data_IF_439285508400
#
_entry.id   IF_439285508400
#
_cell.length_a   1.000
_cell.length_b   1.000
_cell.length_c   1.000
_cell.angle_alpha   90.00
_cell.angle_beta   90.00
_cell.angle_gamma   90.00
#
_symmetry.space_group_name_H-M   'P 1'
#
loop_
_entity.id
_entity.type
_entity.pdbx_description
1 polymer ?
#
# COMPACT_ATOMS: atom_id res chain seq x y z
N UNK A 1 3.64 -18.93 13.71
CA UNK A 1 3.19 -20.23 13.07
C UNK A 1 3.01 -19.60 11.94
N UNK A 2 2.91 -18.68 11.30
CA UNK A 2 2.66 -18.17 9.97
C UNK A 2 3.94 -17.92 9.24
N UNK A 3 5.02 -17.83 10.00
CA UNK A 3 6.59 -18.26 9.52
C UNK A 3 6.88 -19.69 9.25
N UNK A 4 6.16 -20.15 9.53
CA UNK A 4 6.65 -21.84 9.70
C UNK A 4 6.04 -22.73 8.05
N UNK A 5 4.96 -21.71 7.82
CA UNK A 5 4.19 -22.42 6.80
C UNK A 5 4.65 -21.46 5.53
N UNK A 6 5.12 -20.15 5.59
CA UNK A 6 5.70 -19.55 4.80
C UNK A 6 6.88 -20.44 4.36
N UNK A 7 7.76 -20.74 5.08
CA UNK A 7 9.04 -20.81 5.06
C UNK A 7 8.91 -22.54 3.96
N UNK A 8 7.89 -23.15 4.59
CA UNK A 8 7.61 -24.50 3.89
C UNK A 8 6.73 -24.49 2.14
N UNK A 9 6.85 -23.20 1.91
CA UNK A 9 6.12 -23.01 0.47
C UNK A 9 7.42 -22.37 -0.57
N UNK A 10 8.13 -21.34 0.52
CA UNK A 10 9.60 -20.93 -0.60
C UNK A 10 10.47 -22.12 -0.69
N UNK A 11 10.58 -22.87 -0.43
CA UNK A 11 11.75 -24.19 -0.42
C UNK A 11 11.32 -25.40 -1.24
N UNK A 12 9.56 -25.27 -1.39
CA UNK A 12 8.65 -26.19 -2.63
C UNK A 12 9.10 -25.58 -4.15
N UNK A 13 9.90 -25.03 -4.19
CA UNK A 13 9.77 -24.24 -5.28
C UNK A 13 11.06 -24.60 -5.96
N UNK A 14 10.69 -25.27 -7.69
CA UNK A 14 11.59 -25.17 -8.56
C UNK A 14 13.27 -24.54 -8.09
N UNK A 15 14.32 -25.71 -8.59
CA UNK A 15 16.08 -25.24 -8.43
C UNK A 15 15.70 -23.51 -9.22
N UNK A 16 15.09 -23.71 -9.95
CA UNK A 16 15.50 -21.76 -10.81
C UNK A 16 15.03 -21.10 -9.52
N UNK A 17 14.02 -21.32 -9.28
CA UNK A 17 13.38 -20.12 -8.52
C UNK A 17 13.74 -19.73 -7.07
N UNK A 18 14.56 -21.21 -6.96
CA UNK A 18 15.08 -20.86 -5.14
C UNK A 18 16.39 -20.21 -5.31
N UNK A 19 17.12 -19.97 -6.72
CA UNK A 19 18.68 -19.49 -6.50
C UNK A 19 17.85 -18.33 -6.90
N UNK A 20 16.97 -17.43 -7.40
CA UNK A 20 16.36 -16.22 -7.93
C UNK A 20 16.09 -15.73 -6.53
N UNK A 21 15.28 -16.28 -5.54
CA UNK A 21 14.96 -16.18 -4.35
C UNK A 21 16.13 -15.98 -3.22
N UNK A 22 17.71 -16.61 -3.67
CA UNK A 22 18.10 -16.32 -2.42
C UNK A 22 19.36 -15.31 -3.03
N UNK A 23 19.21 -14.77 -4.07
CA UNK A 23 19.89 -13.79 -4.82
C UNK A 23 19.09 -11.81 -4.57
N UNK A 24 17.79 -12.27 -4.52
CA UNK A 24 16.86 -11.20 -4.01
C UNK A 24 16.93 -11.15 -2.63
N UNK A 25 17.05 -12.21 -1.81
CA UNK A 25 17.32 -11.73 -0.06
C UNK A 25 18.92 -11.22 -0.08
N UNK A 26 19.91 -11.88 -0.89
CA UNK A 26 21.17 -11.10 -0.66
C UNK A 26 21.00 -9.42 -1.01
N UNK A 27 20.25 -8.79 -1.88
CA UNK A 27 20.12 -7.53 -1.93
C UNK A 27 19.42 -6.99 -0.69
N UNK A 28 18.37 -8.02 -0.61
CA UNK A 28 17.53 -6.89 0.80
C UNK A 28 18.57 -7.25 1.65
N UNK A 29 19.12 -8.00 2.16
CA UNK A 29 20.70 -7.83 2.84
C UNK A 29 20.97 -6.22 2.48
N UNK A 30 21.92 -6.62 1.59
CA UNK A 30 22.91 -5.46 1.77
C UNK A 30 22.20 -4.22 1.41
N UNK A 31 20.94 -3.95 0.71
CA UNK A 31 20.49 -2.94 0.92
C UNK A 31 20.33 -2.14 2.24
N UNK A 32 19.64 -3.07 3.24
CA UNK A 32 19.13 -3.34 4.95
C UNK A 32 20.33 -2.60 5.43
N UNK A 33 21.47 -3.12 5.23
CA UNK A 33 22.91 -3.23 5.89
C UNK A 33 23.47 -1.60 5.47
N UNK A 34 23.56 -1.47 4.86
CA UNK A 34 23.25 0.20 4.04
C UNK A 34 22.73 0.81 4.62
N UNK A 35 21.33 0.79 4.32
CA UNK A 35 20.74 1.92 5.28
C UNK A 35 21.19 1.50 6.46
N UNK A 36 20.89 1.18 7.48
CA UNK A 36 21.27 0.90 9.12
C UNK A 36 22.51 1.75 8.84
N UNK A 37 23.55 1.77 8.13
CA UNK A 37 25.01 2.14 8.45
C UNK A 37 25.79 1.19 9.36
N UNK A 38 25.51 -0.58 9.19
CA UNK A 38 25.67 -1.92 9.74
C UNK A 38 26.40 -2.30 9.02
N UNK A 39 27.45 -2.54 10.03
CA UNK A 39 28.86 -3.95 9.44
C UNK A 39 28.32 -4.93 9.46
N UNK A 40 29.73 -5.92 9.16
CA UNK A 40 29.30 -7.37 9.01
C UNK A 40 29.74 -8.29 10.40
N UNK A 41 30.01 -7.78 11.27
CA UNK A 41 30.46 -7.76 12.63
C UNK A 41 29.10 -7.18 13.63
N UNK A 42 28.90 -6.11 13.33
CA UNK A 42 27.21 -6.06 14.01
C UNK A 42 26.21 -6.83 12.93
N UNK A 43 26.11 -7.32 11.94
CA UNK A 43 25.38 -8.50 12.02
C UNK A 43 25.38 -9.28 12.32
N UNK A 44 26.84 -10.02 12.62
CA UNK A 44 27.22 -11.54 13.08
C UNK A 44 26.27 -11.59 14.37
N UNK A 45 26.77 -10.47 15.56
CA UNK A 45 26.09 -10.29 16.55
C UNK A 45 24.75 -10.17 16.90
N UNK A 46 24.00 -9.69 15.99
CA UNK A 46 22.76 -9.64 16.14
C UNK A 46 22.06 -10.91 15.96
N UNK A 47 22.47 -11.41 14.34
CA UNK A 47 22.02 -12.62 13.56
C UNK A 47 22.53 -14.24 14.54
N UNK A 48 23.83 -13.75 14.79
CA UNK A 48 24.58 -15.11 15.72
C UNK A 48 24.39 -16.50 14.23
N UNK A 49 24.76 -15.61 13.49
CA UNK A 49 25.23 -16.45 12.02
C UNK A 49 26.70 -15.90 12.20
N UNK A 50 27.50 -17.34 11.20
CA UNK A 50 28.84 -17.27 11.47
C UNK A 50 29.74 -15.74 10.96
N UNK A 51 30.70 -15.12 10.93
CA UNK A 51 31.44 -15.09 9.73
C UNK A 51 31.25 -14.95 8.37
N UNK A 52 32.40 -15.80 8.50
CA UNK A 52 32.01 -16.28 6.82
C UNK A 52 31.05 -16.62 6.15
N UNK A 53 29.94 -17.31 7.00
CA UNK A 53 28.53 -17.12 6.65
C UNK A 53 28.04 -15.83 6.09
N UNK A 54 28.26 -15.32 7.06
CA UNK A 54 28.00 -13.59 6.26
C UNK A 54 28.62 -12.74 5.71
N UNK A 55 30.27 -13.25 4.82
CA UNK A 55 30.85 -12.44 3.87
C UNK A 55 30.35 -13.32 2.85
N UNK A 56 29.97 -15.31 2.66
CA UNK A 56 29.66 -16.12 1.95
C UNK A 56 27.87 -15.60 1.03
N UNK A 57 27.09 -14.81 1.71
CA UNK A 57 25.92 -14.70 1.20
C UNK A 57 26.50 -13.34 0.81
N UNK A 58 26.82 -12.27 1.05
CA UNK A 58 27.41 -11.23 0.42
C UNK A 58 27.99 -11.21 -0.61
N UNK A 59 29.32 -12.05 -0.75
CA UNK A 59 30.17 -11.85 -1.56
C UNK A 59 30.34 -13.11 -2.29
N UNK A 60 30.10 -14.66 -1.89
CA UNK A 60 30.13 -15.70 -2.57
C UNK A 60 28.80 -16.47 -3.10
N UNK A 61 28.72 -17.61 -3.35
CA UNK A 61 28.03 -18.66 -4.34
C UNK A 61 26.69 -18.39 -3.25
N UNK A 62 25.56 -19.04 -3.78
CA UNK A 62 24.05 -19.02 -3.88
C UNK A 62 24.23 -20.47 -3.01
N UNK A 63 25.21 -21.83 -3.02
CA UNK A 63 25.21 -23.12 -2.36
C UNK A 63 24.88 -23.24 -0.90
N UNK A 64 25.52 -22.06 -0.33
CA UNK A 64 26.34 -22.63 1.42
C UNK A 64 25.45 -22.33 2.28
N UNK A 65 24.56 -21.09 1.92
CA UNK A 65 23.58 -20.48 3.04
C UNK A 65 22.64 -21.67 3.58
N UNK A 66 22.12 -21.95 4.87
CA UNK A 66 20.92 -23.25 5.44
C UNK A 66 19.50 -21.54 5.21
N UNK A 67 18.68 -22.06 5.27
CA UNK A 67 17.50 -21.65 5.80
C UNK A 67 17.33 -20.92 7.14
N UNK A 68 17.71 -21.78 8.12
CA UNK A 68 17.86 -21.16 9.54
C UNK A 68 18.90 -20.37 9.81
N UNK A 69 20.00 -20.00 9.22
CA UNK A 69 20.64 -18.60 8.63
C UNK A 69 19.45 -17.94 7.90
N UNK A 70 19.36 -17.87 6.96
CA UNK A 70 18.26 -16.93 6.40
C UNK A 70 17.61 -16.14 7.39
N UNK A 71 17.00 -16.77 7.97
CA UNK A 71 15.83 -16.18 9.31
C UNK A 71 16.41 -15.69 9.95
N UNK A 72 17.38 -16.28 10.94
CA UNK A 72 18.60 -15.33 11.68
C UNK A 72 18.74 -14.15 11.21
N UNK A 73 19.24 -13.79 10.05
CA UNK A 73 19.72 -12.54 9.32
C UNK A 73 18.52 -11.86 9.17
N UNK A 74 17.69 -12.48 8.76
CA UNK A 74 16.23 -11.80 8.30
C UNK A 74 15.32 -11.09 9.42
N UNK A 75 15.37 -11.96 10.70
CA UNK A 75 14.88 -10.90 11.71
C UNK A 75 15.72 -10.03 12.41
N UNK A 76 17.08 -10.31 12.31
CA UNK A 76 18.38 -9.19 12.67
C UNK A 76 18.13 -8.15 11.95
N UNK A 77 17.95 -7.80 10.82
CA UNK A 77 17.86 -6.70 9.88
C UNK A 77 16.09 -6.73 9.36
N UNK A 78 15.40 -6.77 10.44
CA UNK A 78 13.96 -6.70 10.51
C UNK A 78 13.16 -6.89 8.83
N UNK A 79 13.87 -8.19 8.44
CA UNK A 79 13.64 -8.00 6.57
C UNK A 79 12.05 -9.33 6.38
N UNK A 80 10.99 -8.48 6.16
CA UNK A 80 10.08 -9.52 5.88
C UNK A 80 10.69 -10.47 4.70
N UNK A 81 10.46 -11.71 5.00
CA UNK A 81 11.03 -12.97 4.08
C UNK A 81 9.64 -13.03 3.20
N UNK A 82 8.27 -12.49 3.28
CA UNK A 82 7.46 -12.71 1.99
C UNK A 82 7.98 -11.88 0.94
N UNK A 83 8.42 -11.09 1.13
CA UNK A 83 9.11 -10.50 -0.37
C UNK A 83 10.09 -11.33 -0.79
N UNK A 84 10.09 -12.51 -0.50
CA UNK A 84 11.29 -13.53 -1.42
C UNK A 84 9.86 -14.52 -2.09
N UNK A 85 8.65 -14.21 -2.02
CA UNK A 85 7.74 -15.28 -2.30
C UNK A 85 7.19 -15.05 -4.16
N UNK A 86 8.32 -14.76 -4.89
CA UNK A 86 8.22 -14.33 -6.33
C UNK A 86 6.77 -14.44 -7.00
N UNK A 87 5.40 -14.49 -6.41
CA UNK A 87 4.12 -14.03 -6.94
C UNK A 87 3.56 -13.67 -5.94
N UNK A 88 3.54 -12.85 -4.92
CA UNK A 88 2.88 -12.72 -3.54
C UNK A 88 2.39 -11.43 -4.80
N UNK A 89 0.79 -11.10 -4.63
CA UNK A 89 0.71 -9.90 -5.48
C UNK A 89 1.01 -8.95 -4.64
N UNK A 90 1.52 -7.80 -4.66
CA UNK A 90 2.56 -6.80 -4.04
C UNK A 90 1.70 -5.46 -3.67
N UNK A 91 0.82 -5.57 -4.31
CA UNK A 91 -0.57 -4.45 -3.91
C UNK A 91 -1.81 -4.29 -5.18
N UNK A 92 -2.34 -4.20 -4.95
CA UNK A 92 -3.87 -4.41 -5.72
C UNK A 92 -4.94 -4.23 -5.73
N UNK A 93 -6.23 -4.95 -5.83
CA UNK A 93 -7.37 -5.12 -5.79
C UNK A 93 -7.99 -5.96 -5.31
N UNK A 94 -9.43 -6.29 -4.80
CA UNK A 94 -10.06 -7.69 -4.68
C UNK A 94 -11.57 -6.55 -4.33
N UNK A 95 -12.22 -8.05 -4.88
CA UNK A 95 -13.93 -7.31 -5.13
C UNK A 95 -14.38 -7.62 -3.35
N UNK A 96 -15.00 -6.58 -2.64
CA UNK A 96 -15.90 -6.80 -1.50
C UNK A 96 -16.66 -8.13 -1.84
N UNK A 97 -16.36 -9.03 -0.50
CA UNK A 97 -17.87 -10.43 -0.77
C UNK A 97 -18.90 -9.91 -0.75
N UNK A 98 -19.76 -10.64 -1.52
CA UNK A 98 -21.21 -10.48 -2.16
C UNK A 98 -21.75 -8.99 -2.61
N UNK A 99 -20.75 -8.04 -2.95
CA UNK A 99 -21.03 -7.27 -3.44
C UNK A 99 -20.52 -7.24 -5.12
N UNK A 100 -21.36 -6.91 -6.06
CA UNK A 100 -20.85 -6.43 -7.47
C UNK A 100 -20.11 -5.01 -7.65
N UNK A 101 -18.93 -5.15 -7.83
CA UNK A 101 -18.04 -4.08 -7.88
C UNK A 101 -17.32 -4.74 -9.14
N UNK A 102 -16.40 -4.10 -9.63
CA UNK A 102 -15.22 -3.99 -10.83
C UNK A 102 -14.06 -3.78 -10.37
N UNK A 103 -13.16 -3.93 -10.89
CA UNK A 103 -11.24 -4.34 -10.47
C UNK A 103 -10.99 -2.62 -10.92
N UNK A 104 -10.70 -2.01 -10.43
CA UNK A 104 -9.82 -0.87 -11.21
C UNK A 104 -8.98 -0.98 -12.06
N UNK A 105 -8.75 -0.42 -12.97
CA UNK A 105 -7.74 -0.78 -14.17
C UNK A 105 -7.39 0.33 -14.91
N UNK A 106 -6.02 0.50 -15.74
CA UNK A 106 -5.88 1.78 -16.30
C UNK A 106 -6.39 1.98 -17.56
N UNK A 107 -6.43 3.00 -17.80
CA UNK A 107 -7.09 3.79 -18.79
C UNK A 107 -5.96 3.19 -20.44
N UNK A 108 -4.96 3.69 -19.90
CA UNK A 108 -3.77 3.48 -20.77
C UNK A 108 -2.53 2.73 -20.28
N UNK A 109 -1.87 1.95 -20.96
CA UNK A 109 -0.59 1.49 -20.33
C UNK A 109 0.56 2.48 -19.59
N UNK A 110 0.48 4.14 -19.92
CA UNK A 110 1.41 4.30 -19.48
C UNK A 110 0.35 5.45 -18.10
N UNK A 111 -0.75 5.06 -18.08
CA UNK A 111 -1.37 5.82 -17.24
C UNK A 111 -0.66 6.16 -15.50
N UNK A 112 -0.62 6.79 -15.04
CA UNK A 112 -0.60 6.76 -13.65
C UNK A 112 -1.23 5.90 -12.35
N UNK A 113 -2.79 6.08 -12.81
CA UNK A 113 -3.78 5.52 -11.38
C UNK A 113 -4.02 4.62 -12.28
N UNK A 114 -5.19 4.33 -11.77
CA UNK A 114 -6.33 2.98 -12.24
C UNK A 114 -7.40 3.43 -11.38
N UNK A 115 -8.87 3.46 -13.01
CA UNK A 115 -10.11 4.05 -12.57
C UNK A 115 -11.10 2.86 -11.53
N UNK A 116 -11.81 3.60 -10.57
CA UNK A 116 -12.82 3.61 -9.99
C UNK A 116 -13.93 3.41 -10.46
N UNK A 117 -14.79 2.64 -10.53
CA UNK A 117 -15.71 2.13 -10.77
C UNK A 117 -16.54 2.85 -9.70
N UNK A 118 -18.04 3.17 -10.34
CA UNK A 118 -19.52 3.18 -9.39
C UNK A 118 -19.76 1.67 -9.10
N UNK A 119 -19.85 0.90 -8.40
CA UNK A 119 -20.73 -0.26 -7.59
C UNK A 119 -22.32 -0.18 -7.93
N UNK A 120 -22.69 0.93 -7.79
CA UNK A 120 -24.67 1.08 -7.37
C UNK A 120 -25.03 2.48 -8.35
N UNK A 121 -26.14 2.34 -8.77
CA UNK A 121 -26.81 4.09 -8.64
C UNK A 121 -26.95 4.78 -7.42
N UNK A 122 -26.50 5.76 -7.58
CA UNK A 122 -26.57 6.85 -6.29
C UNK A 122 -26.95 8.16 -7.00
N UNK A 123 -27.45 8.65 -6.61
CA UNK A 123 -28.02 10.40 -6.62
C UNK A 123 -27.05 11.02 -6.03
N UNK A 124 -26.53 11.74 -5.96
CA UNK A 124 -25.78 12.85 -5.15
C UNK A 124 -26.76 14.21 -5.10
N UNK A 125 -27.10 14.71 -4.00
CA UNK A 125 -28.32 15.64 -3.89
C UNK A 125 -27.51 16.85 -4.19
N UNK A 126 -28.29 18.09 -4.64
CA UNK A 126 -27.89 19.33 -5.08
C UNK A 126 -27.17 20.19 -3.47
N UNK A 127 -26.58 21.19 -3.97
CA UNK A 127 -25.62 21.44 -2.81
C UNK A 127 -26.78 22.24 -1.84
N UNK A 128 -26.62 21.82 -0.71
CA UNK A 128 -26.97 21.82 0.59
C UNK A 128 -26.11 22.85 1.40
N UNK A 129 -26.19 24.20 1.76
CA UNK A 129 -25.37 24.35 2.89
C UNK A 129 -25.53 23.57 4.10
N UNK A 130 -24.29 23.26 4.49
CA UNK A 130 -23.96 22.63 5.86
C UNK A 130 -24.43 21.07 5.31
N UNK A 131 -24.71 20.62 3.92
CA UNK A 131 -25.19 19.27 3.55
C UNK A 131 -23.59 18.22 3.75
N UNK A 132 -24.47 16.94 3.60
CA UNK A 132 -23.53 15.81 4.51
C UNK A 132 -23.02 15.69 2.93
N UNK A 133 -21.51 15.02 2.72
CA UNK A 133 -21.04 14.12 1.23
C UNK A 133 -21.60 12.70 1.23
N UNK A 134 -21.95 12.63 -0.17
CA UNK A 134 -22.09 11.18 -0.48
C UNK A 134 -21.42 10.24 -0.70
N UNK A 135 -21.96 9.17 -0.12
CA UNK A 135 -20.57 8.09 -0.20
C UNK A 135 -20.89 7.21 -1.42
N UNK A 136 -20.06 7.49 -2.69
CA UNK A 136 -20.64 6.30 -3.19
C UNK A 136 -20.03 5.14 -3.35
N UNK A 137 -20.02 3.96 -3.30
CA UNK A 137 -19.63 2.73 -3.64
C UNK A 137 -18.81 2.33 -4.45
N UNK A 138 -17.63 1.70 -4.68
CA UNK A 138 -16.84 0.59 -5.85
C UNK A 138 -16.91 -0.45 -5.41
N UNK A 139 -17.26 -1.30 -4.44
CA UNK A 139 -17.45 -2.66 -4.23
C UNK A 139 -16.19 -3.36 -3.95
N UNK A 140 -14.99 -2.73 -3.96
CA UNK A 140 -13.30 -3.16 -3.70
C UNK A 140 -13.01 -2.30 -2.63
N UNK A 141 -11.39 -3.27 -2.59
CA UNK A 141 -10.53 -2.98 -1.46
C UNK A 141 -9.24 -3.62 -1.78
N UNK A 142 -8.31 -2.51 -0.88
CA UNK A 142 -6.59 -2.48 -1.73
C UNK A 142 -6.61 -2.85 -0.78
N UNK A 143 -4.96 -3.87 -1.35
CA UNK A 143 -3.75 -4.56 -0.56
C UNK A 143 -2.74 -4.12 -0.73
N UNK A 144 -1.72 -3.80 -0.05
CA UNK A 144 -0.61 -3.02 -0.39
C UNK A 144 0.48 -3.41 0.74
N UNK A 145 1.89 -3.19 0.42
CA UNK A 145 3.03 -3.15 2.08
C UNK A 145 2.49 -2.20 2.66
N UNK A 146 3.67 -2.48 3.54
CA UNK A 146 3.05 -1.93 4.96
C UNK A 146 3.80 -0.18 4.95
N UNK A 147 4.78 0.07 3.75
CA UNK A 147 5.22 1.00 3.51
C UNK A 147 4.43 1.95 2.23
N UNK A 148 3.58 1.20 2.19
CA UNK A 148 2.83 1.65 0.82
C UNK A 148 1.32 2.52 1.46
N UNK A 149 0.78 3.35 0.65
CA UNK A 149 -0.71 3.61 0.68
C UNK A 149 -1.23 3.79 -0.76
N UNK A 150 -2.38 4.15 -0.60
CA UNK A 150 -3.08 4.54 -1.86
C UNK A 150 -3.60 5.54 -1.73
N UNK A 151 -3.08 6.82 -2.79
CA UNK A 151 -3.97 7.81 -3.19
C UNK A 151 -4.87 7.51 -4.07
N UNK A 152 -6.12 8.41 -3.69
CA UNK A 152 -7.27 8.40 -4.41
C UNK A 152 -7.45 9.93 -4.53
N UNK A 153 -7.90 10.35 -6.48
CA UNK A 153 -7.90 11.66 -6.96
C UNK A 153 -9.40 11.73 -7.67
N UNK A 154 -10.38 12.40 -7.26
CA UNK A 154 -11.68 12.65 -8.56
C UNK A 154 -10.77 12.42 -9.86
N UNK A 155 -11.67 11.61 -11.26
CA UNK A 155 -11.29 11.67 -12.30
C UNK A 155 -11.29 13.45 -12.70
N UNK A 156 -10.53 13.95 -13.38
CA UNK A 156 -10.67 15.39 -14.28
C UNK A 156 -11.96 15.42 -14.88
N UNK A 157 -12.90 14.57 -15.26
CA UNK A 157 -14.01 15.16 -16.03
C UNK A 157 -15.10 15.07 -14.89
N UNK A 158 -14.75 14.32 -14.08
CA UNK A 158 -16.40 14.63 -12.54
C UNK A 158 -16.42 16.05 -12.04
N UNK A 159 -15.26 16.96 -11.56
CA UNK A 159 -15.76 18.42 -10.99
C UNK A 159 -16.00 19.34 -12.64
N UNK A 160 -15.58 18.73 -13.81
CA UNK A 160 -15.81 19.60 -14.96
C UNK A 160 -17.36 19.25 -15.41
N UNK A 161 -17.75 18.39 -15.50
CA UNK A 161 -18.54 17.95 -16.63
C UNK A 161 -20.30 17.91 -15.19
N UNK A 162 -19.89 17.35 -13.92
CA UNK A 162 -20.80 17.00 -12.84
C UNK A 162 -20.81 17.99 -12.07
N UNK A 163 -19.56 18.88 -11.99
CA UNK A 163 -19.07 20.00 -10.49
C UNK A 163 -19.73 19.01 -8.99
N UNK A 164 -18.82 18.05 -9.63
CA UNK A 164 -19.13 16.76 -8.38
C UNK A 164 -17.26 17.41 -8.04
N UNK A 165 -17.31 17.88 -6.32
CA UNK A 165 -15.74 17.30 -5.86
C UNK A 165 -15.78 16.45 -4.94
N UNK A 166 -14.33 15.98 -4.86
CA UNK A 166 -14.35 14.74 -3.70
C UNK A 166 -14.35 15.39 -2.05
N UNK A 167 -14.74 15.26 -0.91
CA UNK A 167 -15.47 16.21 -0.34
C UNK A 167 -13.91 16.51 0.55
N UNK A 168 -12.86 15.21 0.86
CA UNK A 168 -11.88 15.42 1.67
C UNK A 168 -10.60 16.00 0.40
N UNK A 169 -10.71 16.10 -0.70
CA UNK A 169 -10.24 16.41 -1.75
C UNK A 169 -9.33 15.46 -2.19
N UNK A 170 -8.37 14.62 -1.28
CA UNK A 170 -7.80 13.64 -1.68
C UNK A 170 -8.19 12.58 -0.60
N UNK A 171 -8.57 11.39 -1.17
CA UNK A 171 -8.59 10.29 -0.02
C UNK A 171 -7.57 9.29 0.03
N UNK A 172 -7.27 8.82 1.45
CA UNK A 172 -5.89 7.84 1.42
C UNK A 172 -6.41 6.42 2.34
N UNK A 173 -5.97 5.91 1.68
CA UNK A 173 -6.06 4.65 2.33
C UNK A 173 -4.93 3.68 2.43
N UNK A 174 -5.05 3.30 3.55
CA UNK A 174 -4.09 3.35 4.53
C UNK A 174 -3.70 1.56 4.12
N UNK A 175 -2.84 0.65 4.85
CA UNK A 175 -2.54 -0.69 4.36
C UNK A 175 -3.28 -1.78 5.27
N UNK A 176 -3.61 -1.07 6.30
CA UNK A 176 -4.39 -2.11 7.42
C UNK A 176 -6.07 -1.39 7.24
N UNK A 177 -6.24 -0.87 6.04
CA UNK A 177 -7.87 -0.73 5.79
C UNK A 177 -8.16 -1.90 5.37
N UNK A 178 -7.46 -2.69 4.87
CA UNK A 178 -7.69 -4.23 3.88
C UNK A 178 -8.02 -4.95 5.19
N UNK A 179 -9.33 -5.61 5.05
CA UNK A 179 -9.97 -6.88 5.61
C UNK A 179 -10.28 -6.15 6.97
N UNK A 180 -10.15 -4.79 7.01
CA UNK A 180 -10.30 -4.61 8.53
C UNK A 180 -12.06 -5.13 8.65
N UNK A 181 -12.33 -4.99 10.45
CA UNK A 181 -13.79 -5.67 10.75
C UNK A 181 -14.76 -5.00 10.63
N UNK A 182 -15.04 -3.68 10.10
CA UNK A 182 -15.67 -2.95 10.03
C UNK A 182 -16.48 -3.64 8.49
N UNK A 183 -16.05 -2.97 7.58
CA UNK A 183 -16.52 -2.97 6.35
C UNK A 183 -15.38 -3.82 5.35
N UNK A 184 -14.66 -4.34 5.73
CA UNK A 184 -14.06 -5.31 5.30
C UNK A 184 -13.03 -4.74 4.20
N UNK A 185 -12.56 -3.37 4.28
CA UNK A 185 -11.66 -2.69 3.82
C UNK A 185 -12.58 -1.97 2.58
N UNK A 186 -14.12 -1.72 2.23
CA UNK A 186 -14.72 -1.49 1.52
C UNK A 186 -14.39 0.26 1.13
N UNK A 187 -13.73 0.83 -0.16
CA UNK A 187 -13.46 1.73 -0.40
C UNK A 187 -14.85 2.39 -1.19
N UNK A 188 -14.92 3.33 -0.77
CA UNK A 188 -16.06 4.90 -1.25
C UNK A 188 -15.70 6.14 -1.53
N UNK A 189 -15.89 6.56 -1.89
CA UNK A 189 -15.91 7.91 -2.75
C UNK A 189 -16.51 8.78 -2.13
N UNK A 190 -16.25 9.57 -1.42
CA UNK A 190 -17.06 11.18 -0.94
C UNK A 190 -17.52 12.13 -1.92
N UNK A 191 -17.89 12.41 -2.68
CA UNK A 191 -18.75 13.19 -3.26
C UNK A 191 -19.52 14.68 -2.73
N UNK A 192 -19.08 15.64 -2.77
CA UNK A 192 -20.00 17.04 -2.89
C UNK A 192 -20.42 17.64 -4.20
N UNK A 193 -21.49 17.66 -4.35
CA UNK A 193 -22.05 18.44 -5.27
C UNK A 193 -22.33 20.17 -5.21
N UNK A 194 -21.55 20.56 -5.95
CA UNK A 194 -21.67 22.02 -6.49
C UNK A 194 -22.94 22.75 -6.90
N UNK A 195 -23.44 21.61 -7.50
CA UNK A 195 -24.83 22.66 -8.59
C UNK A 195 -25.63 22.57 -8.00
N UNK A 196 -26.64 22.96 -8.29
CA UNK A 196 -28.43 23.10 -7.85
C UNK A 196 -29.10 21.80 -8.38
N UNK A 197 -28.60 21.30 -8.58
CA UNK A 197 -29.48 20.04 -9.18
C UNK A 197 -28.78 18.48 -9.04
N UNK A 198 -29.68 17.75 -8.55
CA UNK A 198 -29.41 16.08 -8.57
C UNK A 198 -28.76 15.72 -9.41
N UNK A 199 -27.82 14.90 -8.85
CA UNK A 199 -26.83 13.70 -9.73
C UNK A 199 -26.87 12.85 -9.73
N UNK A 200 -27.01 12.00 -10.98
CA UNK A 200 -26.84 10.31 -10.81
C UNK A 200 -25.75 10.05 -11.24
N UNK A 201 -25.08 9.22 -10.79
CA UNK A 201 -24.26 8.30 -10.97
C UNK A 201 -24.45 7.19 -11.36
N UNK A 202 -24.89 6.75 -12.35
CA UNK A 202 -24.86 5.48 -12.57
C UNK A 202 -24.11 3.83 -12.12
N UNK A 203 -24.41 2.86 -11.80
CA UNK A 203 -23.77 2.02 -11.95
C UNK A 203 -22.54 1.78 -12.57
N UNK A 204 -21.18 1.03 -13.08
CA UNK A 204 -20.17 1.38 -13.86
C UNK A 204 -19.69 2.79 -14.98
N UNK A 205 -19.72 3.98 -13.73
CA UNK A 205 -19.45 5.17 -14.33
C UNK A 205 -18.11 5.22 -12.99
N UNK A 206 -17.33 5.57 -14.25
CA UNK A 206 -15.58 6.12 -13.86
C UNK A 206 -15.64 7.25 -13.11
N UNK A 207 -15.58 7.09 -11.90
CA UNK A 207 -15.55 8.37 -10.42
C UNK A 207 -14.37 9.26 -10.05
N UNK A 208 -13.41 8.00 -10.14
CA UNK A 208 -12.10 8.34 -9.17
C UNK A 208 -11.20 7.66 -9.78
N UNK A 209 -9.58 7.72 -9.24
CA UNK A 209 -8.58 7.28 -9.76
C UNK A 209 -7.42 7.26 -9.16
N UNK A 210 -6.75 6.09 -9.14
CA UNK A 210 -6.01 5.55 -7.64
C UNK A 210 -4.51 5.41 -8.17
N UNK A 211 -3.73 6.00 -6.92
CA UNK A 211 -1.75 6.30 -7.38
C UNK A 211 -1.82 5.23 -6.15
N UNK A 212 -0.69 4.18 -6.32
CA UNK A 212 -0.36 3.66 -4.92
C UNK A 212 1.00 4.30 -4.92
N UNK A 213 1.77 4.48 -3.64
CA UNK A 213 2.32 5.54 -3.44
C UNK A 213 3.19 4.74 -1.67
N UNK A 214 4.45 5.00 -1.87
CA UNK A 214 5.46 4.75 -0.68
C UNK A 214 5.18 5.63 0.33
N UNK A 215 5.35 5.39 1.33
CA UNK A 215 5.26 6.49 2.43
C UNK A 215 6.59 6.36 3.48
N UNK A 216 7.54 7.21 3.45
CA UNK A 216 8.23 7.58 4.36
C UNK A 216 8.51 7.13 5.63
N UNK A 217 8.72 6.54 6.58
CA UNK A 217 8.88 6.23 7.79
C UNK A 217 9.33 7.27 8.44
N UNK A 218 8.95 7.91 9.15
CA UNK A 218 9.17 9.51 9.80
C UNK A 218 9.58 8.59 11.43
N UNK A 219 10.78 9.08 12.04
CA UNK A 219 11.60 8.43 12.93
C UNK A 219 11.24 9.67 14.73
N UNK A 220 10.47 10.50 13.97
CA UNK A 220 10.44 11.49 14.88
C UNK A 220 8.99 12.90 14.64
N UNK A 221 8.02 11.96 15.32
CA UNK A 221 6.85 12.88 15.35
C UNK A 221 5.86 13.03 16.66
N UNK A 222 6.67 13.08 17.57
CA UNK A 222 6.05 13.19 18.87
C UNK A 222 4.93 14.15 19.22
N UNK A 223 4.55 14.58 20.04
CA UNK A 223 3.28 15.34 20.25
C UNK A 223 4.09 16.34 21.18
N UNK A 224 4.75 17.66 20.76
CA UNK A 224 5.53 18.43 21.50
C UNK A 224 4.82 18.73 22.43
N UNK A 225 5.11 18.51 23.88
CA UNK A 225 3.77 18.81 25.10
C UNK A 225 4.24 20.32 25.54
N UNK A 226 3.48 21.08 24.77
CA UNK A 226 3.92 23.10 24.82
C UNK A 226 4.33 23.46 23.94
N UNK A 227 4.33 23.14 22.87
CA UNK A 227 4.40 24.23 21.78
C UNK A 227 3.08 25.25 20.77
N UNK A 228 3.18 26.37 21.21
CA UNK A 228 1.93 27.39 20.72
C UNK A 228 2.06 27.58 19.60
N UNK A 229 1.36 26.93 18.46
CA UNK A 229 1.27 27.33 17.15
C UNK A 229 1.17 28.50 16.77
N UNK A 230 1.94 29.60 16.82
CA UNK A 230 1.85 30.98 16.58
C UNK A 230 1.00 31.30 14.71
N UNK A 231 1.16 30.60 13.80
CA UNK A 231 0.03 30.03 12.99
C UNK A 231 0.16 29.53 11.76
N UNK A 232 -0.51 29.35 10.96
CA UNK A 232 -0.92 28.86 9.81
C UNK A 232 -2.14 28.92 9.02
N UNK A 233 -1.85 29.25 7.72
CA UNK A 233 -3.00 29.57 6.35
C UNK A 233 -3.83 30.35 6.61
N UNK A 234 -3.19 31.82 6.12
CA UNK A 234 -4.67 33.03 5.98
C UNK A 234 -4.17 34.35 6.56
N UNK A 235 -3.06 34.22 7.30
CA UNK A 235 -2.36 35.16 8.29
C UNK A 235 -1.08 35.95 6.92
N UNK A 236 -1.59 36.81 6.11
CA UNK A 236 -1.18 37.71 5.47
C UNK A 236 -1.55 37.86 4.16
N UNK A 237 -2.72 39.06 4.50
CA UNK A 237 -3.39 39.83 3.64
C UNK A 237 -4.61 38.98 3.08
#
# INVERSE_FOLDING_TARGET
MLSQMVMRMIWKVSKKKQNIAIEDFKKMVFTRMVHLKMSNEELVKLSGVTNSKVYALKYGNNKSIKLDEIIKIAKALDIDLNRLKGDQKMRGFELIEGMNGELPIKATIHSAGVDFIASADITIPAFRFKGRATLVPTGVKAFMQHDEYLQIFARSSIPVNLGLIMSNGVGIVDADYYNNPKNEGHIMIEFTNLTNKHIMIEKGTRIAQGIFNKVLPVTHGVRLKNDTRNGGFGSTN
#
